data_IF_146225731863
#
_entry.id   IF_146225731863
#
_cell.length_a   1.000
_cell.length_b   1.000
_cell.length_c   1.000
_cell.angle_alpha   90.00
_cell.angle_beta   90.00
_cell.angle_gamma   90.00
#
_symmetry.space_group_name_H-M   'P 1'
#
loop_
_entity.id
_entity.type
_entity.pdbx_description
1 polymer ?
#
# COMPACT_ATOMS: atom_id res chain seq x y z
N UNK A 1 -6.70 1.38 -11.93
CA UNK A 1 -5.78 1.67 -10.62
C UNK A 1 -5.49 3.32 -11.20
N UNK A 2 -5.69 4.32 -9.85
CA UNK A 2 -4.96 5.60 -10.12
C UNK A 2 -3.83 6.09 -8.85
N UNK A 3 -3.56 7.05 -9.57
CA UNK A 3 -2.36 7.72 -8.64
C UNK A 3 -2.08 7.91 -7.53
N UNK A 4 -3.57 8.03 -7.06
CA UNK A 4 -3.46 8.07 -5.41
C UNK A 4 -3.09 6.85 -5.03
N UNK A 5 -3.92 6.10 -5.30
CA UNK A 5 -4.28 4.25 -5.03
C UNK A 5 -2.38 4.00 -4.62
N UNK A 6 -1.88 3.92 -5.76
CA UNK A 6 -0.41 3.91 -6.02
C UNK A 6 0.37 4.49 -5.07
N UNK A 7 0.14 6.15 -4.91
CA UNK A 7 0.76 6.37 -4.26
C UNK A 7 0.68 5.69 -2.51
N UNK A 8 -0.44 5.94 -2.50
CA UNK A 8 -0.98 5.06 -0.87
C UNK A 8 -0.02 3.98 -0.94
N UNK A 9 -0.21 2.91 -1.72
CA UNK A 9 0.43 1.56 -1.67
C UNK A 9 2.07 2.00 -1.56
N UNK A 10 2.65 3.02 -1.91
CA UNK A 10 4.40 3.06 -2.45
C UNK A 10 4.48 3.54 -0.81
N UNK A 11 4.25 4.60 0.03
CA UNK A 11 4.07 5.45 1.41
C UNK A 11 3.88 3.69 2.14
N UNK A 12 3.23 2.79 2.81
CA UNK A 12 2.55 1.53 2.73
C UNK A 12 3.25 0.79 3.17
N UNK A 13 4.22 0.86 1.51
CA UNK A 13 5.34 -0.46 1.54
C UNK A 13 6.52 0.22 2.47
N UNK A 14 6.94 1.22 2.14
CA UNK A 14 7.96 1.76 2.50
C UNK A 14 8.15 2.18 4.19
N UNK A 15 7.29 1.91 4.80
CA UNK A 15 7.09 2.07 6.31
C UNK A 15 6.07 0.78 7.24
N UNK A 16 5.83 0.19 6.05
CA UNK A 16 4.81 -0.85 6.65
C UNK A 16 3.37 -0.67 8.15
N UNK A 17 3.16 0.90 7.87
CA UNK A 17 2.25 1.11 9.22
C UNK A 17 1.01 2.07 8.47
N UNK A 18 -0.03 1.58 8.24
CA UNK A 18 -1.18 2.39 7.70
C UNK A 18 -1.54 3.52 9.03
N UNK A 19 -1.33 3.41 9.99
CA UNK A 19 -1.76 4.47 11.02
C UNK A 19 -0.94 5.76 10.65
N UNK A 20 0.72 5.57 10.58
CA UNK A 20 1.65 6.22 9.94
C UNK A 20 1.99 6.92 9.11
N UNK A 21 1.32 6.15 7.95
CA UNK A 21 0.92 6.83 5.92
C UNK A 21 -0.43 8.27 6.43
N UNK A 22 -1.46 7.50 7.20
CA UNK A 22 -2.68 8.05 7.49
C UNK A 22 -2.69 9.32 8.24
N UNK A 23 -1.74 9.72 9.21
CA UNK A 23 -1.36 10.81 9.75
C UNK A 23 -0.36 11.66 8.69
N UNK A 24 0.76 10.87 7.75
CA UNK A 24 1.35 11.91 6.95
C UNK A 24 0.38 12.09 5.85
N UNK A 25 -0.39 11.75 5.35
CA UNK A 25 -1.40 11.90 4.03
C UNK A 25 -2.56 12.64 4.91
N UNK A 26 -2.68 12.78 6.03
CA UNK A 26 -4.25 13.83 6.35
C UNK A 26 -4.93 13.18 6.36
N UNK A 27 -5.61 11.79 6.08
CA UNK A 27 -6.60 11.02 5.96
C UNK A 27 -7.01 9.61 6.90
N UNK A 28 -7.55 9.38 7.10
CA UNK A 28 -7.70 8.16 8.17
C UNK A 28 -7.40 6.88 7.71
N UNK A 29 -6.76 6.16 8.53
CA UNK A 29 -6.43 5.05 8.15
C UNK A 29 -7.33 3.82 7.67
N UNK A 30 -8.59 3.67 7.88
CA UNK A 30 -9.77 3.33 7.20
C UNK A 30 -9.18 3.39 5.64
N UNK A 31 -9.34 5.09 5.26
CA UNK A 31 -9.21 5.10 4.08
C UNK A 31 -7.53 4.74 3.59
N UNK A 32 -6.65 4.43 4.02
CA UNK A 32 -5.46 4.16 3.52
C UNK A 32 -5.91 2.48 3.75
N UNK A 33 -6.18 1.61 4.06
CA UNK A 33 -6.87 0.18 4.13
C UNK A 33 -7.66 0.06 3.09
N UNK A 34 -8.69 0.72 2.79
CA UNK A 34 -9.67 0.58 1.67
C UNK A 34 -8.99 0.81 0.15
N UNK A 35 -8.14 2.16 -0.09
CA UNK A 35 -7.52 2.44 -1.31
C UNK A 35 -6.57 0.96 -1.69
N UNK A 36 -5.59 0.08 -0.73
CA UNK A 36 -5.02 -0.81 -0.42
C UNK A 36 -5.85 -2.18 -1.27
N UNK A 37 -6.89 -2.12 -0.39
CA UNK A 37 -7.80 -3.08 -0.59
C UNK A 37 -8.45 -3.02 -2.08
N UNK A 38 -8.51 -1.86 -2.51
CA UNK A 38 -9.17 -1.45 -4.50
C UNK A 38 -8.19 -1.87 -4.97
N UNK A 39 -6.59 -1.05 -5.26
CA UNK A 39 -5.67 -1.62 -5.46
C UNK A 39 -5.67 -3.24 -5.28
N UNK A 40 -5.51 -3.76 -4.63
CA UNK A 40 -5.53 -5.16 -4.58
C UNK A 40 -6.50 -5.93 -5.43
N UNK A 41 -7.73 -5.45 -5.11
CA UNK A 41 -8.73 -6.39 -6.08
C UNK A 41 -8.46 -5.55 -7.59
N UNK A 42 -8.35 -4.61 -8.19
CA UNK A 42 -8.15 -4.33 -9.46
C UNK A 42 -6.90 -4.60 -10.16
N UNK A 43 -5.72 -5.62 -9.36
CA UNK A 43 -4.61 -6.32 -9.88
C UNK A 43 -4.96 -7.87 -9.75
N UNK A 44 -5.57 -7.83 -8.57
CA UNK A 44 -6.28 -9.71 -8.76
C UNK A 44 -4.84 -10.15 -7.93
N UNK A 45 -4.13 -9.57 -7.32
CA UNK A 45 -3.13 -10.30 -6.05
C UNK A 45 -3.24 -9.46 -4.39
N UNK A 46 -2.80 -10.09 -3.66
CA UNK A 46 -2.58 -9.62 -2.44
C UNK A 46 -1.07 -8.69 -2.53
N UNK A 47 -1.22 -7.86 -1.93
CA UNK A 47 0.10 -7.11 -1.84
C UNK A 47 0.90 -6.56 -0.44
N UNK A 48 -0.41 -7.05 0.67
CA UNK A 48 0.26 -7.32 1.98
C UNK A 48 -0.33 -8.43 2.36
N UNK A 49 0.41 -8.74 3.83
CA UNK A 49 -0.09 -10.03 4.85
C UNK A 49 0.04 -9.10 5.81
N UNK A 50 -1.08 -9.62 6.59
CA UNK A 50 -1.06 -9.46 7.86
C UNK A 50 -0.37 -10.26 8.73
N UNK A 51 0.52 -10.89 9.46
CA UNK A 51 0.57 -11.71 10.49
C UNK A 51 0.87 -11.33 11.57
N UNK A 52 0.02 -12.08 12.52
CA UNK A 52 -0.72 -11.27 13.66
C UNK A 52 -0.68 -9.87 13.83
N UNK A 53 -0.33 -9.00 13.97
CA UNK A 53 -0.40 -7.52 14.18
C UNK A 53 0.68 -6.57 13.47
N UNK A 54 1.68 -7.21 12.80
CA UNK A 54 2.72 -6.99 11.59
C UNK A 54 2.19 -6.74 10.30
N UNK A 55 2.08 -5.94 9.45
CA UNK A 55 2.19 -6.06 8.04
C UNK A 55 3.66 -6.49 7.17
N UNK A 56 3.16 -7.02 6.46
CA UNK A 56 4.37 -7.34 5.12
C UNK A 56 4.11 -7.67 3.98
N UNK A 57 5.20 -7.22 2.96
CA UNK A 57 5.03 -7.34 1.82
C UNK A 57 4.64 -8.29 1.01
N UNK A 58 4.49 -9.16 0.16
CA UNK A 58 4.14 -10.11 -0.57
C UNK A 58 4.87 -10.32 -1.77
N UNK A 59 5.29 -11.53 -2.16
CA UNK A 59 6.26 -11.61 -3.31
C UNK A 59 5.49 -10.57 -3.95
N UNK A 60 4.24 -10.02 -4.74
CA UNK A 60 3.61 -9.74 -5.53
C UNK A 60 3.61 -8.02 -5.04
N UNK A 61 3.42 -7.82 -3.73
CA UNK A 61 3.44 -6.46 -3.40
C UNK A 61 5.21 -5.90 -3.54
N UNK A 62 6.71 -6.83 -3.69
CA UNK A 62 7.92 -6.13 -3.97
C UNK A 62 8.25 -5.92 -5.26
N UNK A 63 7.29 -6.67 -5.94
CA UNK A 63 7.77 -6.91 -7.70
C UNK A 63 6.42 -5.17 -7.89
N UNK A 64 5.83 -4.89 -7.21
CA UNK A 64 5.12 -3.60 -7.27
C UNK A 64 5.25 -2.58 -6.72
N UNK A 65 6.30 -2.53 -5.77
CA UNK A 65 6.56 -1.55 -4.63
C UNK A 65 7.62 -1.00 -5.97
N UNK A 66 8.58 -2.02 -6.64
CA UNK A 66 10.03 -1.62 -7.41
C UNK A 66 9.00 -0.48 -8.80
N UNK A 67 8.41 -1.21 -9.02
CA UNK A 67 7.53 -0.69 -9.95
C UNK A 67 6.63 0.45 -9.86
N UNK A 68 6.54 1.45 -8.65
CA UNK A 68 5.86 2.38 -7.74
C UNK A 68 7.33 3.16 -8.09
N UNK A 69 8.27 2.86 -7.41
CA UNK A 69 9.49 3.19 -7.29
C UNK A 69 9.99 4.21 -8.26
N UNK A 70 10.16 3.82 -9.17
CA UNK A 70 10.18 3.86 -11.00
C UNK A 70 9.04 5.19 -11.57
N UNK A 71 8.24 5.09 -10.84
CA UNK A 71 6.64 6.07 -11.59
C UNK A 71 6.74 7.11 -10.76
N UNK A 72 6.76 6.96 -9.27
CA UNK A 72 7.28 8.01 -8.80
C UNK A 72 7.94 8.81 -7.96
N UNK A 73 9.46 8.44 -8.33
CA UNK A 73 10.65 8.71 -8.24
C UNK A 73 11.20 9.21 -9.76
#
# INVERSE_FOLDING_TARGET
>A
MNFRKLKIFFETAKCLNMTKVAKSMYISQPSISQAIAELESDLDVKLFDRIGKRLYLTHEGEVYFEYSRRILN
#
